data_IF_148724110331
#
_entry.id   IF_148724110331
#
_cell.length_a   1.000
_cell.length_b   1.000
_cell.length_c   1.000
_cell.angle_alpha   90.00
_cell.angle_beta   90.00
_cell.angle_gamma   90.00
#
_symmetry.space_group_name_H-M   'P 1'
#
loop_
_entity.id
_entity.type
_entity.pdbx_description
1 polymer ?
#
# COMPACT_ATOMS: atom_id res chain seq x y z
N UNK A 1 23.03 -15.08 29.54
CA UNK A 1 22.75 -14.93 28.42
C UNK A 1 22.91 -13.66 27.40
N UNK A 2 22.63 -12.36 28.17
CA UNK A 2 22.20 -11.65 27.03
C UNK A 2 23.64 -10.83 27.00
N UNK A 3 24.83 -10.56 27.86
CA UNK A 3 25.83 -10.34 27.69
C UNK A 3 27.04 -10.61 27.15
N UNK A 4 26.53 -12.05 26.25
CA UNK A 4 27.54 -13.02 25.94
C UNK A 4 27.05 -12.96 24.36
N UNK A 5 25.98 -12.89 24.21
CA UNK A 5 25.22 -13.29 22.87
C UNK A 5 24.13 -12.03 22.25
N UNK A 6 23.91 -11.17 22.90
CA UNK A 6 23.33 -10.03 22.57
C UNK A 6 21.96 -10.49 22.53
N UNK A 7 21.07 -9.53 21.44
CA UNK A 7 19.95 -9.73 20.42
C UNK A 7 19.62 -11.07 20.39
N UNK A 8 20.65 -11.45 19.58
CA UNK A 8 20.68 -12.69 18.64
C UNK A 8 20.62 -13.61 19.92
N UNK A 9 21.07 -14.20 20.84
CA UNK A 9 21.04 -15.24 21.59
C UNK A 9 19.95 -14.71 22.48
N UNK A 10 18.83 -13.78 22.39
CA UNK A 10 17.84 -13.46 23.07
C UNK A 10 16.70 -14.29 22.49
N UNK A 11 17.22 -13.73 20.83
CA UNK A 11 16.15 -14.53 20.12
C UNK A 11 16.89 -15.78 19.91
N UNK A 12 18.07 -16.74 19.82
CA UNK A 12 18.01 -18.56 20.25
C UNK A 12 17.10 -18.82 21.47
N UNK A 13 17.53 -17.86 22.46
CA UNK A 13 16.52 -18.86 23.25
C UNK A 13 15.13 -18.02 23.71
N UNK A 14 14.49 -17.38 22.81
CA UNK A 14 13.08 -17.64 22.93
C UNK A 14 12.83 -18.01 22.03
N UNK A 15 12.90 -18.91 20.98
CA UNK A 15 12.93 -20.32 20.18
C UNK A 15 13.70 -21.72 20.86
N UNK A 16 14.29 -21.53 21.44
CA UNK A 16 14.59 -22.78 22.53
C UNK A 16 13.70 -23.28 23.75
N UNK A 17 12.95 -22.19 23.99
CA UNK A 17 11.83 -22.17 24.76
C UNK A 17 10.89 -22.29 24.51
N UNK A 18 10.58 -22.21 23.23
CA UNK A 18 9.19 -22.13 22.41
C UNK A 18 7.86 -20.94 23.14
N UNK A 19 8.58 -20.31 22.94
CA UNK A 19 8.15 -18.57 23.12
C UNK A 19 7.52 -18.31 22.16
N UNK A 20 6.30 -17.85 21.68
CA UNK A 20 5.32 -17.69 20.17
C UNK A 20 6.25 -16.49 19.83
N UNK A 21 6.91 -16.80 18.41
CA UNK A 21 7.42 -16.12 17.71
C UNK A 21 6.87 -15.37 16.49
N UNK A 22 5.51 -15.76 16.81
CA UNK A 22 4.53 -15.40 15.70
C UNK A 22 3.27 -15.66 15.83
N UNK A 23 2.35 -15.14 16.46
CA UNK A 23 0.78 -15.49 16.23
C UNK A 23 0.19 -15.68 14.89
N UNK A 24 -0.60 -16.99 14.11
CA UNK A 24 -0.99 -17.33 12.99
C UNK A 24 -2.12 -16.80 12.49
N UNK A 25 -3.03 -16.79 13.67
CA UNK A 25 -4.01 -15.61 13.51
C UNK A 25 -4.02 -14.13 14.51
N UNK A 26 -4.69 -13.47 13.45
CA UNK A 26 -5.06 -12.37 13.37
C UNK A 26 -5.61 -12.24 14.80
N UNK A 27 -5.54 -11.18 15.86
CA UNK A 27 -6.23 -10.83 16.82
C UNK A 27 -7.74 -10.04 16.45
N UNK A 28 -8.89 -10.97 16.66
CA UNK A 28 -9.80 -10.78 16.59
C UNK A 28 -10.56 -9.35 17.51
N UNK A 29 -10.99 -8.70 17.28
CA UNK A 29 -11.23 -7.51 17.68
C UNK A 29 -12.51 -7.65 19.33
N UNK A 30 -12.13 -7.87 19.81
CA UNK A 30 -12.71 -8.00 21.43
C UNK A 30 -13.07 -6.82 21.95
N UNK A 31 -13.29 -5.75 20.82
CA UNK A 31 -13.75 -4.57 21.83
C UNK A 31 -15.16 -3.58 20.95
N UNK A 32 -16.15 -3.23 21.55
CA UNK A 32 -17.03 -2.79 21.03
C UNK A 32 -16.81 -1.66 19.84
N UNK A 33 -17.29 -1.76 18.90
CA UNK A 33 -16.89 -0.92 17.50
C UNK A 33 -18.02 -1.35 16.24
N UNK A 34 -18.73 -1.65 16.86
CA UNK A 34 -20.16 -2.20 15.88
C UNK A 34 -20.75 -1.08 15.41
N UNK A 35 -21.46 -0.67 14.78
CA UNK A 35 -22.23 0.35 14.00
C UNK A 35 -23.45 -0.10 13.58
N UNK A 36 -24.49 0.28 14.62
CA UNK A 36 -26.00 -0.14 13.84
C UNK A 36 -26.77 0.87 13.48
N UNK A 37 -27.90 0.89 13.14
CA UNK A 37 -29.18 1.60 12.35
C UNK A 37 -30.13 1.20 12.31
N UNK A 38 -30.83 1.13 13.50
CA UNK A 38 -32.72 0.54 13.22
C UNK A 38 -33.22 1.89 12.55
N UNK A 39 -33.92 1.03 11.94
CA UNK A 39 -34.94 1.75 10.21
C UNK A 39 -36.37 2.06 11.04
N UNK A 40 -36.77 3.45 11.19
CA UNK A 40 -38.29 3.68 11.76
C UNK A 40 -39.46 2.97 10.87
N UNK A 41 -39.06 2.35 9.56
CA UNK A 41 -39.92 1.04 8.83
C UNK A 41 -39.00 0.54 7.69
N UNK A 42 -39.30 -0.79 7.75
CA UNK A 42 -38.60 -1.14 6.88
C UNK A 42 -37.71 -0.76 5.60
N UNK A 43 -37.00 -0.72 4.82
CA UNK A 43 -36.34 0.04 3.65
C UNK A 43 -36.29 -0.76 3.17
N UNK A 44 -37.18 -0.98 1.99
CA UNK A 44 -37.48 -1.71 0.56
C UNK A 44 -36.41 -1.32 -0.61
N UNK A 45 -36.10 -0.09 -0.41
CA UNK A 45 -35.19 0.27 -1.46
C UNK A 45 -34.02 0.53 -1.33
N UNK A 46 -32.93 -0.06 -1.74
CA UNK A 46 -31.72 -0.13 -2.10
C UNK A 46 -30.62 1.12 -2.05
N UNK A 47 -31.28 2.14 -2.97
CA UNK A 47 -30.38 3.61 -2.73
C UNK A 47 -30.96 4.23 -1.13
N UNK A 48 -31.82 3.61 -0.59
CA UNK A 48 -32.13 4.43 0.90
C UNK A 48 -31.18 3.24 2.12
N UNK A 49 -31.11 2.13 1.84
CA UNK A 49 -29.92 0.97 2.22
C UNK A 49 -28.42 1.55 1.64
N UNK A 50 -28.59 2.19 1.00
CA UNK A 50 -27.08 2.35 0.40
C UNK A 50 -26.84 3.74 1.13
N UNK A 51 -27.63 4.52 1.04
CA UNK A 51 -27.19 5.78 2.25
C UNK A 51 -27.02 5.55 3.57
N UNK A 52 -27.98 5.03 4.50
CA UNK A 52 -28.03 4.30 5.73
C UNK A 52 -26.42 3.71 5.24
N UNK A 53 -26.64 2.52 4.97
CA UNK A 53 -24.64 2.16 5.20
C UNK A 53 -23.61 3.50 4.63
N UNK A 54 -23.68 4.56 3.96
CA UNK A 54 -22.85 5.57 4.03
C UNK A 54 -22.58 6.44 5.06
N UNK A 55 -23.69 6.06 5.79
CA UNK A 55 -23.65 7.15 7.27
C UNK A 55 -22.95 6.30 8.23
N UNK A 56 -23.83 5.23 7.88
CA UNK A 56 -22.80 3.62 9.03
C UNK A 56 -21.22 3.72 8.72
N UNK A 57 -20.75 4.09 7.21
CA UNK A 57 -19.70 3.93 6.80
C UNK A 57 -18.21 4.94 7.77
N UNK A 58 -19.26 5.91 7.54
CA UNK A 58 -18.61 7.32 7.90
C UNK A 58 -18.30 7.34 9.77
N UNK A 59 -19.49 6.95 10.20
CA UNK A 59 -19.35 6.74 11.65
C UNK A 59 -18.53 5.58 12.18
N UNK A 60 -18.59 4.45 11.47
CA UNK A 60 -17.24 3.59 11.80
C UNK A 60 -15.48 3.75 11.19
N UNK A 61 -15.67 4.71 10.76
CA UNK A 61 -14.25 5.37 10.30
C UNK A 61 -13.70 6.33 10.51
N UNK A 62 -14.40 7.22 11.46
CA UNK A 62 -14.34 8.01 12.77
C UNK A 62 -14.16 7.42 13.87
N UNK A 63 -14.75 6.50 14.45
CA UNK A 63 -14.22 5.36 15.21
C UNK A 63 -12.94 4.83 15.46
N UNK A 64 -12.43 4.36 14.12
CA UNK A 64 -11.57 3.75 13.44
C UNK A 64 -10.07 4.33 14.02
N UNK A 65 -10.53 5.60 13.50
CA UNK A 65 -9.95 6.88 13.24
C UNK A 65 -9.16 7.55 14.82
N UNK A 66 -10.55 8.13 15.55
CA UNK A 66 -10.35 8.01 16.59
C UNK A 66 -9.25 7.16 17.81
N UNK A 67 -9.85 6.16 18.00
CA UNK A 67 -8.68 5.08 18.24
C UNK A 67 -7.28 4.87 17.88
N UNK A 68 -6.84 5.54 16.11
CA UNK A 68 -5.75 4.92 15.87
C UNK A 68 -5.59 3.52 15.20
N UNK A 69 -6.90 3.14 14.69
CA UNK A 69 -7.33 2.07 13.82
C UNK A 69 -7.41 1.85 12.47
N UNK A 70 -7.14 0.55 12.15
CA UNK A 70 -7.55 0.39 11.00
C UNK A 70 -8.46 -1.40 10.22
N UNK A 71 -9.68 -1.20 10.05
CA UNK A 71 -10.00 -2.48 10.17
C UNK A 71 -9.36 -3.54 9.31
N UNK A 72 -9.55 -4.12 8.59
CA UNK A 72 -8.66 -5.35 7.93
C UNK A 72 -10.07 -6.43 7.71
N UNK A 73 -11.26 -6.75 8.28
CA UNK A 73 -12.30 -7.60 7.84
C UNK A 73 -13.76 -6.91 9.00
N UNK A 74 -14.55 -6.15 8.01
CA UNK A 74 -16.13 -5.72 8.06
C UNK A 74 -17.18 -6.59 7.99
N UNK A 75 -17.89 -7.24 9.04
CA UNK A 75 -19.35 -8.04 8.93
C UNK A 75 -20.39 -6.67 8.41
N UNK A 76 -20.84 -7.12 7.61
CA UNK A 76 -21.86 -6.49 7.34
C UNK A 76 -23.23 -7.29 8.05
N UNK A 77 -24.18 -7.16 9.05
CA UNK A 77 -25.61 -7.86 9.34
C UNK A 77 -26.55 -6.91 8.75
N UNK A 78 -27.34 -7.23 8.16
CA UNK A 78 -28.72 -6.95 8.17
C UNK A 78 -29.95 -7.83 8.54
N UNK A 79 -30.87 -6.73 9.57
CA UNK A 79 -32.04 -7.74 9.62
C UNK A 79 -33.18 -7.32 8.52
N UNK A 80 -33.96 -8.16 8.14
CA UNK A 80 -34.87 -7.81 6.94
C UNK A 80 -36.27 -8.40 7.49
N UNK A 81 -36.86 -7.94 7.81
CA UNK A 81 -38.60 -8.13 7.38
C UNK A 81 -39.35 -9.09 6.45
N UNK A 82 -39.69 -10.19 6.90
CA UNK A 82 -40.62 -10.86 5.46
C UNK A 82 -41.96 -11.29 6.10
N UNK A 83 -42.69 -11.31 5.35
CA UNK A 83 -43.99 -11.98 5.76
C UNK A 83 -44.07 -13.18 6.53
N UNK A 84 -43.01 -14.08 7.03
CA UNK A 84 -42.55 -14.93 7.62
C UNK A 84 -41.98 -14.94 8.51
N UNK A 85 -41.70 -13.57 8.86
CA UNK A 85 -40.60 -13.28 10.18
C UNK A 85 -39.27 -12.57 9.37
N UNK A 86 -38.80 -11.90 10.71
CA UNK A 86 -37.73 -11.72 10.46
C UNK A 86 -36.33 -12.27 10.25
N UNK A 87 -35.60 -11.80 9.29
CA UNK A 87 -34.40 -12.48 8.87
C UNK A 87 -33.34 -12.27 8.96
N UNK A 88 -32.30 -12.67 9.87
CA UNK A 88 -31.06 -11.94 9.94
C UNK A 88 -30.19 -12.22 8.53
N UNK A 89 -28.92 -11.61 8.23
CA UNK A 89 -28.50 -11.92 7.20
C UNK A 89 -26.87 -11.57 7.38
N UNK A 90 -26.05 -12.24 7.33
CA UNK A 90 -24.04 -11.78 7.32
C UNK A 90 -23.69 -11.70 6.30
N UNK A 91 -22.53 -11.42 6.00
CA UNK A 91 -21.29 -12.00 4.99
C UNK A 91 -20.35 -10.58 5.91
N UNK A 92 -18.64 -11.42 5.73
CA UNK A 92 -17.89 -10.75 6.09
C UNK A 92 -17.33 -10.22 4.98
N UNK A 93 -16.05 -9.33 4.76
CA UNK A 93 -15.39 -8.44 3.96
C UNK A 93 -14.05 -8.51 4.49
N UNK A 94 -13.29 -8.81 3.51
CA UNK A 94 -11.72 -8.55 3.76
C UNK A 94 -10.66 -7.23 2.95
N UNK A 95 -10.78 -6.57 3.51
CA UNK A 95 -10.01 -5.19 3.25
C UNK A 95 -8.73 -5.30 3.14
N UNK A 96 -8.03 -5.03 1.48
CA UNK A 96 -6.37 -5.34 0.99
C UNK A 96 -5.77 -4.13 1.95
N UNK A 97 -6.61 -2.88 1.76
CA UNK A 97 -6.28 -1.59 1.85
C UNK A 97 -7.26 -0.35 2.80
N UNK A 98 -6.75 0.40 3.40
CA UNK A 98 -7.34 1.31 4.16
C UNK A 98 -9.06 1.10 4.05
N UNK A 99 -9.84 1.10 5.04
CA UNK A 99 -11.16 1.10 4.84
C UNK A 99 -11.82 2.52 4.09
N UNK A 100 -11.89 2.95 3.40
CA UNK A 100 -12.37 4.20 2.37
C UNK A 100 -14.48 4.08 2.67
N UNK A 101 -15.05 4.99 2.66
CA UNK A 101 -16.61 5.43 3.23
C UNK A 101 -16.93 4.78 1.49
N UNK A 102 -16.72 5.21 0.26
CA UNK A 102 -16.37 4.59 -0.48
C UNK A 102 -17.05 3.25 -0.97
N UNK A 103 -15.58 2.50 -0.65
CA UNK A 103 -15.36 1.50 -0.98
C UNK A 103 -16.66 0.47 0.20
N UNK A 104 -17.25 0.82 1.65
CA UNK A 104 -18.30 0.17 2.21
C UNK A 104 -19.55 0.25 1.12
N UNK A 105 -19.50 1.76 1.28
CA UNK A 105 -20.83 1.95 0.27
C UNK A 105 -21.31 1.19 -0.80
N UNK A 106 -20.38 0.93 -1.44
CA UNK A 106 -20.56 -0.45 -2.89
C UNK A 106 -20.91 -1.72 -2.42
N UNK A 107 -19.75 -1.92 -1.75
CA UNK A 107 -20.50 -3.16 -0.91
C UNK A 107 -21.29 -3.77 -0.19
N UNK A 108 -21.47 -2.37 0.56
CA UNK A 108 -23.25 -2.52 1.72
C UNK A 108 -24.50 -2.33 0.43
N UNK A 109 -24.72 -1.25 -0.38
CA UNK A 109 -25.42 -1.70 -1.75
C UNK A 109 -25.17 -3.01 -2.64
N UNK A 110 -24.33 -3.52 -2.68
CA UNK A 110 -24.43 -4.67 -3.82
C UNK A 110 -25.08 -6.01 -2.87
N UNK A 111 -23.81 -6.12 -1.73
CA UNK A 111 -25.15 -6.86 -0.86
C UNK A 111 -26.25 -6.44 -0.64
N UNK A 112 -26.81 -5.58 -0.18
CA UNK A 112 -28.14 -5.43 0.33
C UNK A 112 -29.40 -5.43 -0.90
N UNK A 113 -28.74 -4.97 -2.35
CA UNK A 113 -29.51 -5.33 -3.39
C UNK A 113 -29.73 -7.02 -4.08
N UNK A 114 -28.71 -7.40 -3.59
CA UNK A 114 -29.06 -9.02 -3.78
C UNK A 114 -29.69 -9.52 -2.73
N UNK A 115 -29.59 -9.22 -1.55
CA UNK A 115 -30.79 -9.55 -0.10
C UNK A 115 -32.11 -9.06 -0.69
N UNK A 116 -32.25 -7.86 -0.49
CA UNK A 116 -33.19 -7.35 -0.72
C UNK A 116 -34.05 -8.03 -2.66
N UNK A 117 -33.73 -7.78 -3.35
CA UNK A 117 -33.93 -8.83 -4.58
C UNK A 117 -34.97 -10.27 -4.12
N UNK A 118 -33.64 -11.11 -3.46
CA UNK A 118 -34.33 -12.19 -2.97
C UNK A 118 -35.79 -12.42 -2.21
N UNK A 119 -35.85 -11.42 -1.14
CA UNK A 119 -36.94 -11.09 -0.69
C UNK A 119 -38.24 -10.27 -1.09
N UNK A 120 -38.05 -9.30 -1.91
CA UNK A 120 -38.99 -8.85 -2.56
C UNK A 120 -39.58 -9.48 -4.18
N UNK A 121 -38.61 -10.39 -5.13
CA UNK A 121 -39.37 -11.50 -5.04
C UNK A 121 -40.13 -12.98 -4.92
N UNK A 122 -39.42 -13.03 -4.17
CA UNK A 122 -40.17 -13.90 -3.16
C UNK A 122 -41.88 -13.59 -2.78
N UNK A 123 -41.83 -12.42 -1.86
CA UNK A 123 -42.77 -11.77 -1.51
C UNK A 123 -43.74 -11.23 -2.96
N UNK A 124 -43.18 -11.30 -3.64
CA UNK A 124 -44.11 -10.92 -4.69
C UNK A 124 -44.60 -12.43 -5.38
N UNK A 125 -43.64 -13.06 -5.26
CA UNK A 125 -44.78 -14.42 -5.59
C UNK A 125 -46.07 -15.24 -5.00
N UNK A 126 -45.55 -15.23 -4.12
CA UNK A 126 -46.80 -15.43 -2.72
C UNK A 126 -47.99 -14.40 -2.94
N UNK A 127 -48.05 -13.21 -3.22
CA UNK A 127 -49.18 -12.17 -3.26
C UNK A 127 -49.74 -12.83 -4.43
N UNK A 128 -48.58 -13.02 -5.85
CA UNK A 128 -49.18 -13.54 -7.20
C UNK A 128 -49.49 -14.43 -7.50
N UNK A 129 -49.71 -15.72 -6.08
CA UNK A 129 -50.51 -16.98 -5.95
C UNK A 129 -51.78 -16.66 -5.58
N UNK A 130 -51.79 -15.77 -4.46
CA UNK A 130 -53.02 -15.03 -3.58
C UNK A 130 -54.64 -14.77 -4.55
N UNK A 131 -53.99 -14.55 -5.83
CA UNK A 131 -55.22 -13.37 -6.20
C UNK A 131 -55.76 -15.04 -7.63
N UNK A 132 -55.50 -15.96 -7.67
CA UNK A 132 -56.44 -16.43 -8.34
C UNK A 132 -56.97 -17.24 -8.11
N UNK A 133 -57.80 -17.51 -6.39
CA UNK A 133 -58.85 -18.01 -6.25
C UNK A 133 -60.40 -16.86 -5.90
N UNK A 134 -60.08 -16.06 -6.40
CA UNK A 134 -61.49 -15.27 -6.69
C UNK A 134 -61.72 -14.47 -7.84
N UNK A 135 -63.44 -14.72 -8.27
CA UNK A 135 -63.96 -13.55 -9.24
C UNK A 135 -63.16 -14.08 -10.47
N UNK A 136 -63.61 -14.95 -11.16
CA UNK A 136 -63.59 -15.51 -12.69
C UNK A 136 -65.22 -14.92 -13.26
N UNK A 137 -64.83 -13.57 -13.15
CA UNK A 137 -66.02 -12.71 -14.42
C UNK A 137 -65.91 -11.72 -14.55
N UNK A 138 -65.97 -11.16 -15.48
CA UNK A 138 -65.66 -9.50 -16.33
C UNK A 138 -65.02 -8.53 -15.58
N UNK A 139 -63.55 -8.22 -16.42
CA UNK A 139 -63.81 -7.11 -17.09
C UNK A 139 -63.18 -7.38 -18.66
N UNK A 140 -63.34 -6.74 -19.47
CA UNK A 140 -62.83 -6.65 -20.58
C UNK A 140 -62.08 -5.37 -21.16
N UNK A 141 -61.10 -4.59 -20.55
CA UNK A 141 -60.05 -3.70 -20.37
C UNK A 141 -58.52 -3.89 -20.71
N UNK A 142 -57.90 -2.97 -21.28
CA UNK A 142 -56.53 -3.19 -21.76
C UNK A 142 -55.91 -2.29 -20.81
N UNK A 143 -54.73 -2.80 -19.75
CA UNK A 143 -54.20 -1.85 -19.04
C UNK A 143 -53.26 -1.40 -19.60
N UNK A 144 -53.07 -0.54 -19.15
CA UNK A 144 -51.65 0.36 -19.83
C UNK A 144 -50.56 -0.04 -18.96
N UNK A 145 -49.76 0.25 -19.35
CA UNK A 145 -48.64 -0.60 -18.88
C UNK A 145 -47.93 0.63 -18.16
N UNK A 146 -48.44 1.12 -16.69
CA UNK A 146 -47.79 1.66 -15.56
C UNK A 146 -46.80 0.16 -14.85
N UNK A 147 -45.34 0.82 -14.78
CA UNK A 147 -44.88 -0.10 -13.70
C UNK A 147 -45.10 0.65 -12.43
N UNK A 148 -46.19 0.01 -11.71
CA UNK A 148 -46.47 0.23 -10.35
C UNK A 148 -45.02 -0.26 -9.38
N UNK A 149 -44.19 0.20 -8.84
CA UNK A 149 -43.09 -0.07 -8.13
C UNK A 149 -43.69 -1.28 -6.59
N UNK A 150 -44.25 -2.00 -7.43
CA UNK A 150 -44.68 -3.25 -6.28
C UNK A 150 -43.53 -3.86 -5.20
N UNK A 151 -42.97 -3.16 -4.37
CA UNK A 151 -43.06 -3.49 -3.56
C UNK A 151 -43.35 -4.27 -2.03
N UNK A 152 -43.65 -5.49 -1.83
CA UNK A 152 -44.68 -6.12 -1.12
C UNK A 152 -44.72 -5.21 0.09
N UNK A 153 -45.65 -4.74 0.77
CA UNK A 153 -45.49 -3.73 1.97
C UNK A 153 -45.28 -4.60 3.50
N UNK A 154 -44.31 -4.15 4.08
CA UNK A 154 -42.98 -4.39 5.02
C UNK A 154 -42.41 -5.04 4.95
N UNK A 155 -41.94 -5.09 3.53
CA UNK A 155 -41.10 -6.26 3.00
C UNK A 155 -39.46 -5.45 3.30
N UNK A 156 -38.84 -5.43 4.24
CA UNK A 156 -37.31 -4.44 3.62
C UNK A 156 -36.28 -4.57 4.85
N UNK A 157 -35.17 -3.55 5.22
CA UNK A 157 -33.96 -3.41 5.99
C UNK A 157 -35.22 -3.20 7.32
N UNK A 158 -34.92 -3.56 8.78
CA UNK A 158 -35.51 -3.14 9.54
C UNK A 158 -34.04 -2.28 10.39
N UNK A 159 -32.59 -3.37 10.55
CA UNK A 159 -31.57 -3.21 10.92
C UNK A 159 -30.25 -3.24 9.93
N UNK A 160 -29.54 -2.09 9.85
CA UNK A 160 -27.90 -2.51 9.34
C UNK A 160 -26.75 -1.99 10.87
N UNK A 161 -26.44 -3.32 10.45
CA UNK A 161 -24.97 -3.22 11.71
C UNK A 161 -23.74 -3.47 10.89
N UNK A 162 -22.38 -2.52 10.83
CA UNK A 162 -21.07 -2.29 10.65
C UNK A 162 -20.78 -3.26 11.67
N UNK A 163 -19.53 -4.23 11.73
CA UNK A 163 -18.79 -4.92 12.79
C UNK A 163 -17.41 -4.98 12.29
N UNK A 164 -16.49 -4.31 13.17
CA UNK A 164 -15.20 -4.36 12.37
C UNK A 164 -14.30 -5.55 13.23
N UNK A 165 -14.81 -6.75 12.88
CA UNK A 165 -14.39 -8.14 13.76
C UNK A 165 -12.80 -8.16 13.62
N UNK A 166 -12.20 -7.57 12.67
CA UNK A 166 -10.45 -7.57 12.84
C UNK A 166 -9.85 -6.07 12.32
N UNK A 167 -8.96 -5.29 13.54
CA UNK A 167 -8.24 -4.54 13.45
C UNK A 167 -7.26 -4.44 13.37
N UNK A 168 -6.24 -3.87 13.09
CA UNK A 168 -4.90 -3.49 13.86
C UNK A 168 -4.79 -1.75 13.89
N UNK A 169 -3.86 -1.21 15.15
CA UNK A 169 -3.46 -0.57 15.27
C UNK A 169 -2.50 0.19 13.80
N UNK A 170 -2.93 1.40 13.97
CA UNK A 170 -2.06 2.42 12.61
C UNK A 170 -1.05 2.27 13.02
N UNK A 171 0.04 1.64 11.97
CA UNK A 171 1.58 2.54 12.21
C UNK A 171 1.90 3.58 11.55
N UNK A 172 0.74 3.96 10.58
CA UNK A 172 0.29 5.01 9.92
C UNK A 172 -0.42 6.20 11.04
N UNK A 173 -0.09 6.48 12.22
CA UNK A 173 0.51 8.03 13.05
C UNK A 173 1.43 8.41 12.24
N UNK A 174 0.55 9.14 11.47
CA UNK A 174 1.31 10.26 10.65
C UNK A 174 1.79 11.53 11.94
N UNK A 175 2.84 11.89 11.51
CA UNK A 175 3.08 13.52 12.44
C UNK A 175 1.90 14.17 12.11
N UNK A 176 0.78 14.06 11.13
CA UNK A 176 -0.40 14.95 10.81
C UNK A 176 -1.24 14.31 11.32
N UNK A 177 -2.47 14.29 11.67
CA UNK A 177 -3.57 13.75 11.15
C UNK A 177 -4.24 13.11 10.27
N UNK A 178 -4.95 11.77 10.83
CA UNK A 178 -6.19 11.33 9.71
C UNK A 178 -6.81 12.27 8.77
N UNK A 179 -7.34 13.49 9.24
CA UNK A 179 -8.52 13.95 8.53
C UNK A 179 -7.61 15.18 7.88
N UNK A 180 -6.39 15.14 8.03
CA UNK A 180 -5.50 16.09 6.85
C UNK A 180 -5.28 15.03 5.57
N UNK A 181 -5.43 14.03 5.39
CA UNK A 181 -5.32 12.98 4.50
C UNK A 181 -6.63 13.25 2.96
N UNK A 182 -8.09 13.59 3.73
CA UNK A 182 -8.65 14.20 2.41
C UNK A 182 -8.29 15.07 1.19
N UNK A 183 -7.71 16.06 2.61
CA UNK A 183 -7.66 17.13 2.16
C UNK A 183 -5.91 17.30 1.26
N UNK A 184 -5.27 16.41 1.86
CA UNK A 184 -3.92 15.88 0.73
C UNK A 184 -3.99 15.01 -0.27
N UNK A 185 -5.02 14.48 -0.49
CA UNK A 185 -5.34 13.23 -1.27
C UNK A 185 -6.32 14.24 -2.33
N UNK A 186 -7.32 15.20 -2.11
CA UNK A 186 -7.75 16.10 -3.07
C UNK A 186 -6.56 17.07 -3.61
N UNK A 187 -5.79 17.86 -3.19
CA UNK A 187 -4.69 18.84 -3.13
C UNK A 187 -3.97 17.88 -4.74
N UNK A 188 -3.29 16.61 -4.18
CA UNK A 188 -2.35 15.93 -5.13
C UNK A 188 -3.25 15.37 -6.34
N UNK A 189 -4.48 15.05 -6.23
CA UNK A 189 -5.42 14.86 -7.40
C UNK A 189 -5.61 16.63 -7.98
N UNK A 190 -5.37 17.37 -7.78
CA UNK A 190 -5.28 18.53 -8.79
C UNK A 190 -4.36 18.76 -9.04
N UNK A 191 -2.76 18.94 -8.62
CA UNK A 191 -1.47 19.05 -8.92
C UNK A 191 -1.72 17.94 -10.15
N UNK A 192 -1.76 16.38 -10.01
CA UNK A 192 -1.73 15.71 -11.35
C UNK A 192 -2.69 15.62 -12.28
N UNK A 193 -3.99 16.93 -12.51
CA UNK A 193 -5.07 16.87 -13.55
C UNK A 193 -3.76 17.97 -14.44
N UNK A 194 -2.97 18.77 -13.26
CA UNK A 194 -2.34 19.96 -13.57
C UNK A 194 -1.28 19.48 -14.99
N UNK A 195 -0.43 18.45 -14.15
CA UNK A 195 0.74 17.99 -14.03
C UNK A 195 0.73 17.07 -15.32
N UNK A 196 0.02 15.84 -15.15
CA UNK A 196 -0.46 14.39 -15.99
C UNK A 196 0.21 13.07 -14.66
N UNK A 197 -0.59 11.95 -14.81
CA UNK A 197 -0.16 11.59 -13.68
C UNK A 197 1.11 11.01 -13.15
N UNK A 198 2.11 11.04 -14.46
CA UNK A 198 3.23 10.37 -14.29
C UNK A 198 4.69 11.34 -13.69
N UNK A 199 3.55 12.48 -13.28
CA UNK A 199 4.50 13.67 -12.53
C UNK A 199 4.31 13.88 -10.76
N UNK A 200 3.30 12.72 -10.30
CA UNK A 200 3.63 13.14 -9.12
C UNK A 200 3.47 11.27 -8.93
N UNK A 201 4.82 11.04 -8.30
CA UNK A 201 5.03 9.76 -7.76
C UNK A 201 5.28 9.44 -6.05
N UNK A 202 4.84 7.89 -5.58
CA UNK A 202 5.91 8.16 -4.10
C UNK A 202 6.60 6.87 -4.22
N UNK A 203 7.71 7.00 -3.95
CA UNK A 203 8.87 6.13 -3.90
C UNK A 203 8.19 4.99 -3.29
N UNK A 204 8.70 3.69 -3.46
CA UNK A 204 8.64 2.56 -3.39
C UNK A 204 9.89 1.75 -3.32
N UNK A 205 10.30 0.65 -2.11
CA UNK A 205 11.30 -0.11 -1.90
C UNK A 205 11.07 -1.47 -2.86
N UNK A 206 12.08 -1.74 -3.60
CA UNK A 206 12.13 -2.81 -4.55
C UNK A 206 13.21 -3.79 -4.16
N UNK A 207 13.52 -4.78 -4.80
CA UNK A 207 14.97 -5.65 -5.33
C UNK A 207 15.92 -4.81 -5.95
N UNK A 208 16.89 -4.82 -6.08
CA UNK A 208 17.76 -3.71 -6.89
C UNK A 208 19.38 -4.10 -6.24
N UNK A 209 20.06 -3.52 -7.52
CA UNK A 209 21.57 -3.74 -7.01
C UNK A 209 22.33 -2.87 -6.29
N UNK A 210 22.07 -1.58 -6.86
CA UNK A 210 22.84 -0.43 -5.80
C UNK A 210 21.40 0.31 -5.67
N UNK A 211 21.68 1.61 -5.20
CA UNK A 211 20.88 2.51 -4.42
C UNK A 211 19.58 2.71 -4.79
N UNK A 212 20.15 3.32 -6.29
CA UNK A 212 18.93 4.13 -7.62
C UNK A 212 18.52 3.06 -7.92
N UNK A 213 19.03 1.79 -8.14
CA UNK A 213 17.70 0.66 -8.54
C UNK A 213 16.88 0.03 -7.90
N UNK A 214 17.00 0.71 -6.44
CA UNK A 214 16.11 0.15 -5.21
C UNK A 214 14.87 0.71 -5.04
N UNK A 215 14.89 1.90 -5.70
CA UNK A 215 13.52 2.31 -5.59
C UNK A 215 13.20 2.62 -7.07
N UNK A 216 11.74 2.07 -7.07
CA UNK A 216 10.83 2.89 -8.28
C UNK A 216 9.65 3.81 -7.86
N UNK A 217 9.03 4.94 -8.43
CA UNK A 217 8.65 5.61 -8.73
C UNK A 217 7.28 5.14 -9.54
N UNK A 218 6.25 5.20 -8.24
CA UNK A 218 4.96 4.44 -8.74
C UNK A 218 3.89 5.72 -8.84
N UNK A 219 3.23 6.43 -9.75
CA UNK A 219 1.51 7.28 -9.77
C UNK A 219 1.23 7.60 -8.30
N UNK A 220 0.90 8.48 -7.44
CA UNK A 220 -0.19 8.29 -6.28
C UNK A 220 -1.33 8.35 -7.05
N UNK A 221 -1.83 7.32 -6.22
CA UNK A 221 -3.22 6.73 -6.08
C UNK A 221 -3.24 5.59 -6.84
N UNK A 222 -1.84 4.81 -7.59
CA UNK A 222 -1.78 3.91 -7.82
C UNK A 222 -0.82 2.40 -7.00
N UNK A 223 -1.70 0.99 -6.99
CA UNK A 223 -0.71 -0.10 -6.50
C UNK A 223 0.15 0.12 -7.25
N UNK A 224 1.54 0.07 -6.44
CA UNK A 224 2.62 -0.33 -6.71
C UNK A 224 2.10 -1.98 -7.79
N UNK A 225 3.17 -2.14 -8.69
CA UNK A 225 2.40 -3.49 -9.51
C UNK A 225 3.75 -4.61 -8.60
N UNK A 226 3.58 -5.74 -9.27
CA UNK A 226 4.07 -7.11 -9.03
C UNK A 226 6.02 -7.11 -9.19
N UNK A 227 6.81 -5.63 -8.41
CA UNK A 227 7.93 -5.65 -8.53
C UNK A 227 8.61 -6.80 -7.29
N UNK A 228 9.40 -7.07 -8.00
CA UNK A 228 10.48 -7.97 -7.19
C UNK A 228 10.43 -7.53 -5.76
N UNK A 229 10.51 -8.27 -4.71
CA UNK A 229 10.54 -7.83 -3.43
C UNK A 229 12.34 -7.23 -2.83
N UNK A 230 12.18 -6.39 -2.27
CA UNK A 230 13.17 -5.66 -1.21
C UNK A 230 14.24 -6.71 -0.14
N UNK A 231 13.12 -7.80 -0.32
CA UNK A 231 13.66 -8.79 0.85
C UNK A 231 14.66 -10.08 0.56
N UNK A 232 14.56 -10.36 -0.86
CA UNK A 232 15.47 -11.33 -1.33
C UNK A 232 17.21 -10.83 -1.69
N UNK A 233 17.73 -11.36 -2.08
CA UNK A 233 19.06 -11.40 -1.83
C UNK A 233 19.09 -11.65 -3.79
N UNK A 234 19.61 -10.38 -3.94
CA UNK A 234 19.20 -10.22 -5.83
C UNK A 234 20.67 -10.16 -6.34
N UNK A 235 20.67 -11.26 -7.40
CA UNK A 235 22.24 -11.93 -8.01
C UNK A 235 23.19 -10.91 -8.07
N UNK A 236 23.84 -10.25 -7.39
CA UNK A 236 24.45 -9.27 -7.72
C UNK A 236 24.24 -7.87 -6.81
N UNK A 237 23.63 -8.27 -5.81
CA UNK A 237 23.15 -6.77 -5.13
C UNK A 237 25.07 -6.37 -4.47
N UNK A 238 24.49 -5.03 -4.56
CA UNK A 238 25.71 -4.58 -3.55
C UNK A 238 25.65 -4.76 -2.04
N UNK A 239 26.98 -5.10 -1.30
CA UNK A 239 26.73 -5.40 0.27
C UNK A 239 26.31 -4.19 1.31
N UNK A 240 25.91 -4.32 2.25
CA UNK A 240 25.64 -3.85 3.36
C UNK A 240 26.76 -2.94 3.92
N UNK A 241 27.53 -1.84 4.03
CA UNK A 241 26.33 -0.81 4.30
C UNK A 241 25.72 -0.20 2.88
N UNK A 242 24.43 -0.49 3.41
CA UNK A 242 24.13 0.56 1.66
C UNK A 242 24.01 2.18 2.31
N UNK A 243 24.45 3.34 1.59
CA UNK A 243 24.61 4.14 1.46
C UNK A 243 23.46 5.44 1.91
N UNK A 244 23.34 5.68 3.34
CA UNK A 244 22.05 6.97 3.53
C UNK A 244 21.64 7.89 2.18
N UNK A 245 21.40 8.11 1.01
CA UNK A 245 20.84 8.73 -0.02
C UNK A 245 19.94 9.69 0.37
N UNK A 246 20.65 10.61 1.44
CA UNK A 246 20.16 12.32 1.44
C UNK A 246 20.59 12.55 0.40
N UNK A 247 19.17 12.86 -0.71
CA UNK A 247 19.12 13.72 -1.97
C UNK A 247 19.82 15.57 -0.60
N UNK A 248 21.55 15.56 -1.44
CA UNK A 248 21.91 17.03 -0.67
C UNK A 248 21.41 17.97 -1.06
N UNK A 249 21.42 19.12 -0.02
CA UNK A 249 20.22 20.15 -0.24
C UNK A 249 20.79 20.79 -1.74
N UNK A 250 22.23 20.80 -2.63
CA UNK A 250 21.84 20.80 -3.70
C UNK A 250 22.57 20.16 -4.85
N UNK A 251 22.48 18.88 -4.59
CA UNK A 251 23.19 17.71 -4.93
C UNK A 251 22.32 16.64 -6.13
N UNK A 252 22.68 16.70 -7.27
CA UNK A 252 21.41 15.98 -8.31
C UNK A 252 22.26 14.63 -8.15
N UNK A 253 21.28 13.44 -9.27
CA UNK A 253 21.62 11.85 -9.03
C UNK A 253 22.66 11.44 -10.00
N UNK A 254 23.34 10.75 -9.72
CA UNK A 254 24.64 9.50 -10.65
C UNK A 254 24.75 10.10 -12.00
N UNK A 255 23.22 10.62 -12.94
CA UNK A 255 23.63 10.86 -14.36
C UNK A 255 24.08 12.25 -14.74
N UNK A 256 23.74 13.34 -13.51
CA UNK A 256 24.41 14.48 -13.49
C UNK A 256 25.80 14.71 -14.04
N UNK A 257 26.04 15.66 -14.40
CA UNK A 257 27.74 16.46 -14.73
C UNK A 257 28.31 17.09 -13.23
N UNK A 258 27.95 17.62 -12.26
CA UNK A 258 27.89 18.09 -10.99
C UNK A 258 28.37 16.87 -10.51
N UNK A 259 27.86 15.63 -10.36
CA UNK A 259 28.41 14.21 -9.80
C UNK A 259 29.45 13.60 -10.05
N UNK A 260 30.61 14.03 -10.70
CA UNK A 260 31.63 13.69 -11.49
C UNK A 260 32.87 13.98 -10.09
N UNK A 261 33.75 12.58 -10.67
CA UNK A 261 34.60 12.95 -9.58
C UNK A 261 36.02 12.15 -10.64
N UNK A 262 37.43 13.07 -10.06
CA UNK A 262 38.46 12.13 -10.24
C UNK A 262 38.64 11.06 -9.07
N UNK A 263 39.36 9.76 -9.45
CA UNK A 263 39.85 8.67 -8.47
C UNK A 263 41.23 8.92 -8.79
N UNK A 264 42.56 9.19 -8.15
CA UNK A 264 43.89 9.61 -8.14
C UNK A 264 44.87 8.48 -7.16
N UNK A 265 46.08 8.48 -8.08
CA UNK A 265 46.74 7.71 -7.06
C UNK A 265 47.75 8.55 -6.47
N UNK A 266 48.57 7.79 -5.69
CA UNK A 266 49.72 8.90 -5.58
C UNK A 266 50.33 9.84 -5.57
N UNK A 267 50.67 9.56 -7.01
CA UNK A 267 51.50 10.41 -8.17
C UNK A 267 50.85 11.32 -8.69
N UNK A 268 48.98 11.04 -8.72
CA UNK A 268 47.83 12.18 -9.02
C UNK A 268 47.68 11.79 -10.08
N UNK A 269 47.72 10.72 -11.02
CA UNK A 269 47.14 10.06 -12.01
C UNK A 269 45.51 9.60 -11.80
N UNK A 270 44.99 9.54 -13.12
CA UNK A 270 43.51 9.51 -13.15
C UNK A 270 43.38 7.43 -13.06
N UNK A 271 42.90 7.12 -11.85
CA UNK A 271 42.60 5.26 -11.79
C UNK A 271 41.45 5.17 -12.71
N UNK A 272 41.78 3.94 -13.16
CA UNK A 272 40.81 3.50 -14.28
C UNK A 272 40.18 1.89 -13.22
N UNK A 273 39.13 1.84 -13.86
CA UNK A 273 38.55 0.18 -13.60
C UNK A 273 39.44 -0.85 -14.98
N UNK A 274 40.26 -1.49 -15.22
CA UNK A 274 40.64 -2.20 -16.21
C UNK A 274 39.82 -3.45 -16.37
N UNK A 275 40.41 -3.78 -17.78
CA UNK A 275 39.20 -4.53 -18.75
C UNK A 275 38.96 -6.16 -17.85
N UNK A 276 39.90 -6.26 -16.80
CA UNK A 276 39.68 -7.26 -15.59
C UNK A 276 39.11 -7.26 -14.58
N UNK A 277 38.69 -5.86 -14.38
CA UNK A 277 37.56 -5.63 -12.92
C UNK A 277 38.58 -5.21 -11.60
N UNK A 278 39.67 -4.65 -12.11
CA UNK A 278 40.54 -4.17 -11.05
C UNK A 278 40.59 -2.38 -11.56
N UNK A 279 41.39 -1.83 -10.30
CA UNK A 279 41.87 -0.87 -10.71
C UNK A 279 43.44 -1.22 -11.08
N UNK A 280 43.36 0.59 -11.88
CA UNK A 280 44.48 1.06 -12.58
C UNK A 280 46.15 0.79 -11.76
N UNK A 281 45.74 1.62 -9.98
CA UNK A 281 46.90 1.50 -8.92
C UNK A 281 46.08 1.45 -7.81
N UNK A 282 47.06 2.07 -6.67
CA UNK A 282 45.86 2.47 -5.51
C UNK A 282 45.67 3.64 -5.44
N UNK A 283 44.03 4.06 -4.92
CA UNK A 283 43.50 5.27 -4.84
C UNK A 283 44.16 6.00 -3.53
N UNK A 284 44.57 6.93 -3.78
CA UNK A 284 45.22 7.84 -2.62
C UNK A 284 43.75 9.10 -2.28
N UNK A 285 43.67 9.52 -3.45
CA UNK A 285 42.66 10.56 -3.20
C UNK A 285 41.17 10.68 -3.89
N UNK A 286 40.07 11.45 -3.34
CA UNK A 286 38.67 11.75 -4.45
C UNK A 286 39.31 13.06 -4.67
N UNK A 287 39.14 13.31 -6.02
CA UNK A 287 38.28 14.93 -6.16
C UNK A 287 37.03 15.55 -6.83
N UNK A 288 36.21 16.34 -5.70
CA UNK A 288 35.00 16.61 -6.31
C UNK A 288 34.65 18.37 -6.40
N UNK A 289 34.38 18.76 -7.63
CA UNK A 289 34.41 19.93 -7.65
C UNK A 289 36.29 20.49 -7.76
N UNK A 290 36.61 21.71 -6.51
CA UNK A 290 37.65 22.61 -6.19
C UNK A 290 37.97 21.68 -5.15
N UNK A 291 37.67 20.46 -4.60
CA UNK A 291 38.09 19.84 -2.89
C UNK A 291 38.66 18.60 -3.38
N UNK A 292 39.58 18.38 -2.60
CA UNK A 292 40.18 16.71 -2.54
C UNK A 292 40.22 16.16 -1.61
N UNK A 293 39.93 15.44 -1.48
CA UNK A 293 39.36 14.46 0.43
C UNK A 293 40.37 13.03 -0.10
N UNK A 294 41.68 12.98 0.29
CA UNK A 294 42.43 11.78 1.10
C UNK A 294 42.07 10.69 1.35
N UNK A 295 42.27 9.49 0.99
CA UNK A 295 41.01 7.90 0.98
C UNK A 295 41.79 7.56 2.43
N UNK A 296 41.06 7.06 3.05
CA UNK A 296 41.41 6.32 4.38
C UNK A 296 40.96 4.97 4.52
N UNK A 297 40.47 4.28 2.80
CA UNK A 297 40.38 3.11 2.94
C UNK A 297 39.01 2.52 1.48
N UNK A 298 39.19 1.98 1.07
CA UNK A 298 38.42 1.75 0.12
C UNK A 298 38.14 0.14 0.26
N UNK A 299 36.86 -0.51 -0.52
CA UNK A 299 36.96 -1.89 -1.49
C UNK A 299 35.70 -1.72 -2.45
N UNK A 300 35.75 -3.05 -3.24
CA UNK A 300 35.78 -3.16 -3.88
C UNK A 300 37.14 -3.37 -5.35
N UNK A 301 37.08 -2.83 -7.02
CA UNK A 301 35.68 -2.06 -7.10
C UNK A 301 34.91 -3.94 -7.78
N UNK A 302 33.25 -3.59 -7.53
CA UNK A 302 32.62 -4.74 -8.00
C UNK A 302 32.10 -4.34 -9.13
N UNK A 303 32.50 -4.89 -10.03
CA UNK A 303 31.82 -5.17 -11.70
C UNK A 303 30.26 -5.42 -11.38
N UNK A 304 29.04 -4.59 -12.25
CA UNK A 304 28.05 -5.06 -12.67
C UNK A 304 28.01 -5.25 -14.49
N UNK A 305 27.48 -6.38 -14.71
CA UNK A 305 27.49 -7.02 -16.64
C UNK A 305 26.14 -7.20 -16.55
N UNK A 306 25.25 -6.13 -16.58
CA UNK A 306 23.50 -6.53 -17.13
C UNK A 306 23.49 -6.46 -19.14
N UNK A 307 22.74 -7.40 -19.44
CA UNK A 307 22.47 -8.14 -21.10
C UNK A 307 23.40 -7.55 -21.46
N UNK A 308 24.60 -8.15 -20.77
CA UNK A 308 25.80 -8.66 -22.00
C UNK A 308 25.35 -8.79 -23.75
N UNK A 309 24.22 -9.77 -23.47
CA UNK A 309 23.55 -10.36 -24.62
C UNK A 309 22.50 -8.95 -25.57
N UNK A 310 22.76 -7.93 -25.16
CA UNK A 310 22.18 -6.59 -25.93
C UNK A 310 23.21 -5.42 -25.74
N UNK A 311 22.54 -4.22 -26.17
CA UNK A 311 22.91 -3.06 -25.20
C UNK A 311 23.29 -2.96 -23.99
N UNK A 312 24.24 -3.95 -23.65
CA UNK A 312 24.41 -4.02 -22.30
C UNK A 312 25.17 -2.75 -21.02
N UNK A 313 24.48 -2.43 -19.92
CA UNK A 313 24.86 -1.30 -18.79
C UNK A 313 26.30 -2.43 -17.70
N UNK A 314 27.62 -2.02 -18.90
CA UNK A 314 28.53 -2.75 -17.91
C UNK A 314 29.23 -1.19 -17.14
N UNK A 315 29.38 -1.22 -15.57
CA UNK A 315 29.81 -0.88 -14.40
C UNK A 315 30.47 -1.25 -13.93
N UNK A 316 30.99 -0.40 -12.75
CA UNK A 316 31.69 -1.30 -11.49
C UNK A 316 31.17 0.09 -10.52
N UNK A 317 31.12 -0.17 -9.35
CA UNK A 317 30.45 0.28 -8.00
C UNK A 317 32.09 0.74 -6.94
N UNK A 318 32.47 0.77 -6.40
CA UNK A 318 33.99 1.30 -5.56
C UNK A 318 33.22 2.06 -4.10
N UNK A 319 33.18 1.30 -2.83
CA UNK A 319 33.51 1.95 -1.86
C UNK A 319 34.66 2.94 -1.40
N UNK A 320 34.60 4.36 -1.00
CA UNK A 320 35.84 4.69 -0.07
C UNK A 320 35.52 5.31 0.86
N UNK A 321 35.99 5.31 2.12
CA UNK A 321 36.70 5.85 3.25
C UNK A 321 37.38 6.96 3.30
N UNK A 322 37.10 8.21 3.22
CA UNK A 322 37.60 10.03 3.23
C UNK A 322 37.77 10.46 4.66
N UNK A 323 38.79 11.70 4.67
CA UNK A 323 39.19 12.24 5.81
C UNK A 323 37.69 13.11 6.02
N UNK A 324 37.22 13.60 5.04
CA UNK A 324 35.52 13.63 5.03
C UNK A 324 35.25 14.11 4.00
N UNK A 325 33.56 13.70 3.45
CA UNK A 325 33.25 12.45 4.59
C UNK A 325 33.57 11.53 5.08
N UNK A 326 32.68 10.63 6.12
CA UNK A 326 33.28 9.67 6.53
C UNK A 326 33.48 8.88 4.71
N UNK A 327 32.54 8.80 4.22
CA UNK A 327 32.61 8.06 2.79
C UNK A 327 31.88 8.21 1.71
N UNK A 328 31.95 7.56 0.91
CA UNK A 328 31.84 7.97 -0.44
C UNK A 328 31.02 6.39 -1.25
N UNK A 329 30.35 6.32 -2.25
CA UNK A 329 30.22 5.01 -3.05
C UNK A 329 29.94 5.67 -4.16
N UNK A 330 31.02 5.31 -5.09
CA UNK A 330 31.75 5.68 -6.09
C UNK A 330 30.98 4.70 -8.07
N UNK A 331 30.26 5.04 -8.55
CA UNK A 331 30.29 4.45 -9.91
C UNK A 331 31.12 4.49 -11.07
N UNK A 332 32.02 3.77 -11.64
CA UNK A 332 32.87 3.94 -12.67
C UNK A 332 31.94 3.48 -14.11
N UNK A 333 31.57 4.38 -14.92
CA UNK A 333 30.97 4.01 -16.43
C UNK A 333 32.36 4.61 -17.60
N UNK A 334 32.36 3.16 -18.31
CA UNK A 334 34.18 3.47 -18.96
C UNK A 334 35.04 3.97 -17.98
N UNK A 335 35.87 4.82 -18.22
CA UNK A 335 36.65 5.64 -17.55
C UNK A 335 36.44 6.94 -16.41
N UNK A 336 34.97 7.06 -16.57
CA UNK A 336 34.30 8.07 -15.82
C UNK A 336 34.07 7.40 -14.44
N UNK A 337 34.35 8.17 -13.10
CA UNK A 337 33.72 8.25 -12.04
C UNK A 337 32.82 9.20 -11.76
N UNK A 338 31.89 8.44 -10.47
CA UNK A 338 30.60 9.44 -10.00
C UNK A 338 30.59 9.50 -8.75
N UNK A 339 29.58 9.96 -8.09
CA UNK A 339 29.36 9.67 -6.92
C UNK A 339 28.01 9.11 -6.61
N UNK A 340 27.56 7.84 -6.24
CA UNK A 340 25.99 7.27 -6.53
C UNK A 340 25.58 7.15 -5.50
N UNK A 341 26.46 7.47 -3.97
CA UNK A 341 25.99 7.78 -2.75
C UNK A 341 26.84 8.41 -1.42
N UNK A 342 26.33 8.81 -0.48
CA UNK A 342 27.65 9.23 0.72
C UNK A 342 27.30 8.61 1.93
N UNK A 343 28.22 7.94 2.62
CA UNK A 343 27.70 7.43 3.75
C UNK A 343 27.99 8.61 4.80
N UNK A 344 27.31 8.43 5.81
CA UNK A 344 27.47 8.98 7.56
C UNK A 344 28.19 8.42 8.57
#
# INVERSE_FOLDING_TARGET
MPSRFGAEGLWWWSIARGAPSRRLAPQENSSDLAVTHHCDSPASRSDTVAFIGRRLAADLHDQLSDRGQICLRVVIRALIRTPDGDQELERVWRCTDQLTEHAIVQRVRWHLEGWLHRFVSHAAATVGESEYESDALNNAGVPDSVEVDATPVGVGVCELTLDPIETKNSSMRGLWGAKEDHAAHAALARVQTMLGPDRICTPVLKGGRGPEDRIALVPVGESAPNLPSSTYAWPGQFPAPIPVTKRVERGPSAAHPVSGVSLLDEDGRDIIVTGRSLLSAQPACVTWGTKRYDITGWSGPWPVDEQWWAQGRRFARLQVTTNQPSGLLLICRGKKWRIEGVYR
#
